data_IF_624405334589
#
_entry.id   IF_624405334589
#
_cell.length_a   1.000
_cell.length_b   1.000
_cell.length_c   1.000
_cell.angle_alpha   90.00
_cell.angle_beta   90.00
_cell.angle_gamma   90.00
#
_symmetry.space_group_name_H-M   'P 1'
#
loop_
_entity.id
_entity.type
_entity.pdbx_description
1 polymer ?
#
# COMPACT_ATOMS: atom_id res chain seq x y z
N UNK A 1 21.72 -0.26 1.48
CA UNK A 1 20.18 -1.17 0.96
C UNK A 1 19.91 -0.97 -0.36
N UNK A 2 19.33 -1.46 -1.69
CA UNK A 2 19.47 -1.59 -2.76
C UNK A 2 17.77 -0.37 -3.22
N UNK A 3 18.32 0.69 -3.39
CA UNK A 3 16.77 1.18 -3.91
C UNK A 3 16.07 0.60 -5.16
N UNK A 4 15.17 0.47 -4.87
CA UNK A 4 13.95 -0.15 -5.33
C UNK A 4 12.73 0.65 -6.77
N UNK A 5 12.61 1.67 -5.45
CA UNK A 5 12.00 2.63 -5.99
C UNK A 5 12.50 3.93 -5.60
N UNK A 6 12.36 4.65 -6.70
CA UNK A 6 13.02 6.55 -6.62
C UNK A 6 12.15 7.39 -6.86
N UNK A 7 11.99 7.99 -6.59
CA UNK A 7 11.08 9.31 -6.70
C UNK A 7 11.82 10.49 -7.02
N UNK A 8 12.00 11.00 -8.03
CA UNK A 8 12.58 12.52 -8.34
C UNK A 8 11.75 13.61 -8.87
N UNK A 9 11.57 14.80 -8.05
CA UNK A 9 10.64 15.84 -8.10
C UNK A 9 9.62 15.65 -8.82
N UNK A 10 8.69 14.94 -8.02
CA UNK A 10 7.86 14.51 -8.91
C UNK A 10 6.25 15.18 -8.13
N UNK A 11 5.62 15.93 -9.60
CA UNK A 11 4.86 16.89 -9.81
C UNK A 11 3.48 16.23 -9.64
N UNK A 12 2.11 16.31 -9.51
CA UNK A 12 1.01 15.51 -10.32
C UNK A 12 -0.06 17.33 -10.20
N UNK A 13 -0.75 17.45 -11.42
CA UNK A 13 -1.40 18.26 -11.63
C UNK A 13 -2.88 17.82 -12.03
N UNK A 14 -3.91 18.24 -11.65
CA UNK A 14 -5.05 17.85 -12.44
C UNK A 14 -5.82 18.95 -12.94
N UNK A 15 -6.41 18.65 -14.45
CA UNK A 15 -7.35 19.56 -14.93
C UNK A 15 -8.69 19.80 -14.13
N UNK A 16 -8.88 20.57 -13.55
CA UNK A 16 -10.68 20.49 -13.04
C UNK A 16 -11.71 21.96 -13.64
N UNK A 17 -12.91 21.52 -13.49
CA UNK A 17 -13.63 22.61 -13.83
C UNK A 17 -13.59 24.19 -13.17
N UNK A 18 -12.83 24.48 -12.33
CA UNK A 18 -12.31 25.34 -11.89
C UNK A 18 -10.78 25.71 -11.67
N UNK A 19 -9.83 24.60 -12.94
CA UNK A 19 -8.40 25.22 -13.09
C UNK A 19 -7.62 24.02 -12.70
N UNK A 20 -6.44 24.67 -12.81
CA UNK A 20 -5.47 23.86 -12.48
C UNK A 20 -5.66 23.15 -10.80
N UNK A 21 -5.49 22.29 -10.48
CA UNK A 21 -5.33 21.40 -9.36
C UNK A 21 -3.78 20.79 -8.89
N UNK A 22 -3.17 21.02 -8.61
CA UNK A 22 -1.83 20.81 -8.20
C UNK A 22 -1.90 19.90 -6.67
N UNK A 23 -2.09 18.41 -6.99
CA UNK A 23 -2.40 17.50 -6.23
C UNK A 23 -0.72 17.15 -5.67
N UNK A 24 0.29 16.82 -5.96
CA UNK A 24 1.55 16.90 -5.68
C UNK A 24 2.88 17.74 -6.18
N UNK A 25 3.68 18.16 -5.38
CA UNK A 25 4.43 19.12 -5.84
C UNK A 25 6.26 18.66 -5.08
N UNK A 26 7.01 18.73 -6.38
CA UNK A 26 8.55 18.36 -5.90
C UNK A 26 8.52 17.33 -4.90
N UNK A 27 7.97 15.84 -4.67
CA UNK A 27 8.12 14.99 -4.26
C UNK A 27 9.32 14.54 -4.24
N UNK A 28 10.40 13.94 -3.64
CA UNK A 28 11.52 13.35 -3.45
C UNK A 28 11.70 12.54 -2.98
N UNK A 29 11.71 11.17 -2.68
CA UNK A 29 11.50 10.08 -2.19
C UNK A 29 12.30 8.53 -2.77
N UNK A 30 13.35 8.27 -1.77
CA UNK A 30 14.06 6.72 -2.36
C UNK A 30 13.38 5.78 -1.44
N UNK A 31 12.80 4.37 -2.05
CA UNK A 31 12.04 3.55 -1.44
C UNK A 31 13.20 2.02 -1.37
N UNK A 32 13.69 1.24 -0.09
CA UNK A 32 14.52 0.44 -0.48
C UNK A 32 14.03 -1.26 -0.49
N UNK A 33 14.31 -1.87 -1.27
CA UNK A 33 14.06 -3.18 -1.65
C UNK A 33 14.19 -3.90 0.45
N UNK A 34 12.62 -4.84 0.52
CA UNK A 34 12.54 -5.35 1.58
C UNK A 34 11.79 -4.13 2.84
N UNK A 35 11.88 -2.86 2.44
CA UNK A 35 11.49 -2.11 3.47
C UNK A 35 9.74 -1.96 3.43
N UNK A 36 9.37 -1.83 4.50
CA UNK A 36 7.82 -0.98 4.53
C UNK A 36 7.56 0.46 4.99
N UNK A 37 7.23 1.14 3.92
CA UNK A 37 7.21 2.57 4.03
C UNK A 37 5.99 3.06 4.07
N UNK A 38 5.26 3.87 4.80
CA UNK A 38 3.99 4.32 5.23
C UNK A 38 4.03 5.88 4.71
N UNK A 39 3.09 6.34 4.05
CA UNK A 39 2.76 7.51 3.83
C UNK A 39 1.37 7.87 4.69
N UNK A 40 2.10 8.77 4.97
CA UNK A 40 1.02 9.22 5.71
C UNK A 40 0.80 10.94 5.68
N UNK A 41 -0.74 11.62 5.55
CA UNK A 41 -0.85 12.90 6.01
C UNK A 41 -1.89 13.27 5.94
N UNK A 42 -3.11 14.43 5.74
CA UNK A 42 -4.39 14.85 5.90
C UNK A 42 -4.94 14.06 4.21
N UNK A 43 -6.52 13.96 4.90
CA UNK A 43 -7.32 13.52 3.53
C UNK A 43 -6.85 14.47 2.25
N UNK A 44 -6.92 13.74 1.59
CA UNK A 44 -6.98 14.90 0.00
C UNK A 44 -5.29 15.12 -0.15
N UNK A 45 -4.06 14.64 0.64
CA UNK A 45 -3.19 14.93 0.11
C UNK A 45 -2.78 14.28 -0.74
N UNK A 46 -2.53 13.61 -1.57
CA UNK A 46 -2.57 13.18 -2.48
C UNK A 46 -1.93 11.87 -2.32
N UNK A 47 -2.18 11.23 -1.26
CA UNK A 47 -1.31 9.70 -0.86
C UNK A 47 -1.85 8.65 -1.86
N UNK A 48 -2.81 8.47 -2.24
CA UNK A 48 -3.58 7.88 -3.23
C UNK A 48 -3.26 8.35 -4.59
N UNK A 49 -2.52 9.72 -4.83
CA UNK A 49 -2.19 9.55 -6.08
C UNK A 49 -0.57 9.68 -6.14
N UNK A 50 0.19 9.26 -5.20
CA UNK A 50 1.44 9.23 -5.10
C UNK A 50 1.81 7.98 -5.20
N UNK A 51 0.74 6.55 -4.94
CA UNK A 51 0.31 5.82 -5.03
C UNK A 51 -0.17 4.79 -6.61
N UNK A 52 -0.73 5.59 -7.21
CA UNK A 52 -1.27 5.51 -8.62
C UNK A 52 0.22 5.98 -9.85
N UNK A 53 0.70 6.75 -9.57
CA UNK A 53 1.87 7.06 -10.23
C UNK A 53 2.56 6.06 -9.90
N UNK A 54 3.10 5.26 -8.99
CA UNK A 54 4.18 4.58 -8.63
C UNK A 54 4.00 3.07 -9.20
N UNK A 55 2.47 2.98 -8.84
CA UNK A 55 1.82 1.70 -9.52
C UNK A 55 2.03 1.79 -11.27
N UNK A 56 2.24 3.41 -11.71
CA UNK A 56 1.79 3.80 -13.33
C UNK A 56 0.77 3.54 -13.75
N UNK A 57 -0.64 3.65 -12.80
CA UNK A 57 -1.83 3.78 -13.37
C UNK A 57 -1.74 5.66 -13.90
N UNK A 58 -1.04 5.94 -13.36
CA UNK A 58 -0.94 7.45 -13.88
C UNK A 58 0.35 7.90 -14.36
N UNK A 59 0.36 9.27 -15.25
CA UNK A 59 1.91 9.64 -15.26
C UNK A 59 1.88 10.98 -14.82
N UNK A 60 3.24 11.01 -14.36
CA UNK A 60 3.61 12.26 -13.18
C UNK A 60 3.53 13.75 -14.41
N UNK A 61 2.90 15.02 -13.56
CA UNK A 61 3.26 16.06 -14.34
C UNK A 61 4.36 16.80 -14.49
N UNK A 62 5.31 16.07 -13.86
CA UNK A 62 6.54 16.61 -13.59
C UNK A 62 7.41 15.34 -12.47
N UNK A 63 8.86 15.42 -13.24
CA UNK A 63 9.53 14.95 -12.10
C UNK A 63 9.95 13.36 -12.90
N UNK A 64 10.29 12.20 -12.36
CA UNK A 64 10.45 11.35 -13.07
C UNK A 64 10.03 10.44 -11.51
N UNK A 65 9.53 8.96 -12.03
CA UNK A 65 9.68 7.25 -10.97
C UNK A 65 10.47 6.36 -11.74
N UNK A 66 11.55 6.11 -11.05
CA UNK A 66 11.87 5.04 -11.48
C UNK A 66 12.08 3.64 -10.53
N UNK A 67 11.72 2.41 -11.08
CA UNK A 67 11.45 1.35 -10.85
C UNK A 67 12.67 0.32 -11.01
N UNK A 68 13.48 -0.03 -10.31
CA UNK A 68 14.49 -1.09 -10.61
C UNK A 68 15.62 -0.07 -11.30
N UNK A 69 15.34 1.18 -11.38
CA UNK A 69 16.51 1.62 -12.53
C UNK A 69 16.24 2.06 -13.60
N UNK A 70 14.25 1.78 -13.44
CA UNK A 70 13.58 2.03 -15.01
C UNK A 70 12.57 3.02 -15.03
N UNK A 71 12.16 3.64 -16.23
CA UNK A 71 11.16 4.68 -15.53
C UNK A 71 9.95 3.53 -15.85
N UNK A 72 8.99 4.62 -15.15
CA UNK A 72 7.20 3.57 -15.00
C UNK A 72 6.57 4.22 -15.80
N UNK A 73 6.48 3.57 -17.00
CA UNK A 73 6.15 3.65 -18.01
C UNK A 73 4.54 3.28 -17.85
N UNK A 74 3.88 2.30 -17.05
CA UNK A 74 2.81 1.78 -17.39
C UNK A 74 2.52 0.73 -16.01
N UNK A 75 1.07 -0.03 -15.97
CA UNK A 75 1.32 -0.83 -14.78
C UNK A 75 1.71 -1.85 -15.15
N UNK A 76 2.63 -2.78 -14.31
CA UNK A 76 2.91 -3.87 -14.21
C UNK A 76 3.02 -4.95 -12.78
N UNK A 77 3.24 -6.57 -13.10
CA UNK A 77 2.64 -6.71 -12.19
C UNK A 77 3.49 -7.26 -10.73
N UNK A 78 4.81 -6.67 -11.30
CA UNK A 78 6.30 -6.43 -10.03
C UNK A 78 5.03 -5.38 -9.53
N UNK A 79 4.36 -4.38 -9.68
CA UNK A 79 3.82 -3.21 -8.80
C UNK A 79 2.76 -3.59 -8.64
N UNK A 80 1.67 -3.85 -7.43
CA UNK A 80 0.33 -4.21 -7.75
C UNK A 80 -0.04 -3.40 -6.16
N UNK A 81 -1.19 -2.95 -6.88
CA UNK A 81 -2.03 -2.02 -5.72
C UNK A 81 -3.02 -2.79 -5.55
N UNK A 82 -3.08 -2.70 -3.65
CA UNK A 82 -4.57 -2.52 -3.72
C UNK A 82 -5.00 -1.90 -3.07
N UNK A 83 -6.68 -1.58 -3.77
CA UNK A 83 -7.51 0.04 -3.51
C UNK A 83 -8.24 -0.42 -2.21
N UNK A 84 -8.25 0.90 -1.66
CA UNK A 84 -9.33 0.92 -0.57
C UNK A 84 -11.00 0.34 -0.83
N UNK A 85 -11.13 0.32 -2.08
CA UNK A 85 -12.33 -0.47 -1.94
C UNK A 85 -12.77 -1.59 -2.59
N UNK A 86 -11.50 -2.41 -2.31
CA UNK A 86 -10.80 -3.65 -2.27
C UNK A 86 -11.42 -4.60 -4.12
N UNK A 87 -12.11 -3.41 -4.80
CA UNK A 87 -11.44 -4.02 -6.26
C UNK A 87 -12.23 -5.39 -6.48
N UNK A 88 -12.95 -6.19 -5.91
CA UNK A 88 -13.61 -7.18 -6.31
C UNK A 88 -14.01 -7.19 -7.53
N UNK A 89 -14.12 -8.32 -8.06
CA UNK A 89 -14.97 -8.67 -9.29
C UNK A 89 -16.38 -9.02 -8.46
N UNK A 90 -17.54 -8.21 -8.58
CA UNK A 90 -18.79 -9.28 -7.79
C UNK A 90 -19.40 -10.54 -8.62
N UNK A 91 -19.28 -10.75 -9.55
CA UNK A 91 -20.23 -11.77 -10.36
C UNK A 91 -18.56 -12.73 -10.11
N UNK A 92 -17.41 -13.00 -9.54
CA UNK A 92 -16.84 -13.77 -9.79
C UNK A 92 -16.67 -14.30 -8.28
N UNK A 93 -16.21 -15.43 -7.66
CA UNK A 93 -16.15 -16.00 -6.66
C UNK A 93 -14.84 -15.62 -5.86
N UNK A 94 -14.46 -15.63 -4.69
CA UNK A 94 -13.25 -15.31 -3.94
C UNK A 94 -12.14 -15.99 -4.66
N UNK A 95 -12.38 -17.36 -4.90
CA UNK A 95 -11.46 -18.31 -5.87
C UNK A 95 -10.97 -17.54 -7.16
N UNK A 96 -12.25 -17.51 -8.09
CA UNK A 96 -12.07 -16.83 -9.57
C UNK A 96 -11.39 -15.37 -9.23
N UNK A 97 -11.60 -14.81 -8.35
CA UNK A 97 -10.73 -13.24 -7.76
C UNK A 97 -9.31 -13.34 -8.11
N UNK A 98 -8.89 -14.17 -7.48
CA UNK A 98 -7.59 -14.42 -6.87
C UNK A 98 -6.83 -15.24 -8.15
N UNK A 99 -7.88 -16.26 -8.95
CA UNK A 99 -7.51 -17.13 -9.90
C UNK A 99 -6.93 -16.36 -11.20
N UNK A 100 -8.16 -14.95 -11.73
CA UNK A 100 -7.70 -14.00 -12.61
C UNK A 100 -6.10 -13.46 -12.50
N UNK A 101 -5.80 -13.20 -11.86
CA UNK A 101 -4.54 -12.56 -11.39
C UNK A 101 -3.38 -13.73 -11.55
N UNK A 102 -3.38 -14.98 -11.01
CA UNK A 102 -2.46 -15.93 -11.26
C UNK A 102 -2.28 -16.33 -12.71
N UNK A 103 -3.68 -16.77 -13.43
CA UNK A 103 -3.72 -17.15 -15.08
C UNK A 103 -2.98 -16.01 -15.71
N UNK A 104 -3.28 -14.64 -15.79
CA UNK A 104 -2.88 -13.51 -15.88
C UNK A 104 -1.25 -13.42 -15.98
N UNK A 105 -0.53 -13.73 -15.21
CA UNK A 105 0.26 -13.76 -14.58
C UNK A 105 1.32 -14.88 -15.26
N UNK A 106 1.03 -16.14 -14.71
CA UNK A 106 1.75 -17.45 -14.85
C UNK A 106 0.74 -18.52 -15.51
N UNK A 107 0.20 -17.83 -16.26
CA UNK A 107 -0.85 -18.91 -17.20
C UNK A 107 0.21 -19.28 -18.77
N UNK A 108 0.72 -18.37 -18.93
CA UNK A 108 2.19 -18.72 -20.53
C UNK A 108 3.30 -20.04 -19.78
N UNK A 109 3.17 -20.02 -18.46
CA UNK A 109 4.16 -20.73 -17.91
C UNK A 109 4.08 -22.16 -17.87
N UNK A 110 2.31 -22.08 -17.02
CA UNK A 110 2.00 -23.09 -16.42
C UNK A 110 0.71 -24.10 -16.79
N UNK A 111 0.33 -25.38 -16.64
CA UNK A 111 -0.77 -25.71 -16.76
C UNK A 111 -1.68 -25.26 -15.69
N UNK A 112 -2.94 -25.77 -16.15
CA UNK A 112 -4.44 -25.33 -15.43
C UNK A 112 -4.45 -25.90 -13.89
N UNK A 113 -3.81 -27.15 -14.02
CA UNK A 113 -3.65 -27.31 -12.35
C UNK A 113 -2.31 -26.64 -11.23
N UNK A 114 -1.38 -26.56 -11.88
CA UNK A 114 -0.38 -25.67 -11.27
C UNK A 114 -1.12 -24.03 -10.72
N UNK A 115 -1.77 -23.36 -11.83
CA UNK A 115 -2.14 -21.95 -11.79
C UNK A 115 -4.06 -22.28 -10.45
N UNK A 116 -4.27 -23.67 -10.66
CA UNK A 116 -5.50 -23.78 -9.67
C UNK A 116 -4.33 -23.50 -8.58
N UNK A 117 -4.00 -24.90 -7.83
CA UNK A 117 -3.04 -25.07 -6.90
C UNK A 117 -2.29 -23.34 -6.00
N UNK A 118 -1.58 -22.19 -7.12
CA UNK A 118 -1.47 -20.93 -6.29
C UNK A 118 -2.80 -20.51 -5.65
N UNK A 119 -3.80 -20.55 -6.44
CA UNK A 119 -4.99 -19.44 -6.29
C UNK A 119 -5.37 -20.38 -4.85
N UNK A 120 -5.37 -21.37 -4.60
CA UNK A 120 -5.70 -22.30 -3.29
C UNK A 120 -4.79 -22.09 -2.05
N UNK A 121 -2.95 -21.80 -2.25
CA UNK A 121 -1.64 -21.19 -1.58
C UNK A 121 -2.46 -19.65 -1.60
N UNK A 122 -2.44 -19.07 -1.98
CA UNK A 122 -2.90 -17.56 -2.26
C UNK A 122 -3.79 -17.25 -0.87
N UNK A 123 -4.81 -18.29 -1.19
CA UNK A 123 -6.26 -17.86 -0.42
C UNK A 123 -5.88 -18.64 1.15
N UNK A 124 -5.63 -19.67 1.44
CA UNK A 124 -5.04 -20.62 2.42
C UNK A 124 -3.85 -19.45 3.25
N UNK A 125 -3.08 -18.77 2.92
CA UNK A 125 -1.93 -18.03 3.09
C UNK A 125 -2.78 -16.55 3.67
N UNK A 126 -3.58 -16.05 3.71
CA UNK A 126 -4.45 -15.05 3.82
C UNK A 126 -5.60 -15.59 5.05
N UNK A 127 -5.78 -17.08 5.50
CA UNK A 127 -7.06 -17.64 5.99
C UNK A 127 -8.37 -17.97 5.17
N UNK A 128 -8.49 -17.90 3.97
CA UNK A 128 -9.42 -17.98 3.26
C UNK A 128 -9.91 -19.27 2.61
N UNK A 129 -9.15 -20.29 3.02
CA UNK A 129 -9.04 -21.18 2.39
C UNK A 129 -10.58 -21.92 2.38
N UNK A 130 -11.81 -21.41 3.49
CA UNK A 130 -13.02 -21.68 4.05
C UNK A 130 -14.21 -20.96 3.25
N UNK A 131 -13.39 -19.82 2.49
CA UNK A 131 -14.23 -18.94 1.82
C UNK A 131 -14.15 -19.18 0.74
N UNK A 132 -13.10 -20.01 -0.48
CA UNK A 132 -13.13 -20.24 -1.55
C UNK A 132 -14.47 -19.59 -2.79
N UNK A 133 -15.35 -20.33 -2.37
CA UNK A 133 -16.71 -20.35 -3.37
C UNK A 133 -17.34 -19.33 -3.02
N UNK A 134 -17.34 -18.64 -2.09
CA UNK A 134 -18.29 -17.46 -2.15
C UNK A 134 -18.01 -16.29 -3.04
N UNK A 135 -19.00 -15.59 -3.26
CA UNK A 135 -18.96 -14.53 -3.77
C UNK A 135 -18.83 -13.65 -2.71
N UNK A 136 -17.96 -12.07 -3.33
CA UNK A 136 -17.86 -10.90 -2.32
C UNK A 136 -18.94 -10.45 -1.58
N UNK A 137 -20.27 -10.54 -2.41
CA UNK A 137 -21.31 -9.58 -1.84
C UNK A 137 -21.64 -10.79 -0.69
N UNK A 138 -21.34 -12.13 -0.66
CA UNK A 138 -21.52 -13.12 0.59
C UNK A 138 -20.53 -13.02 2.02
N UNK A 139 -19.48 -12.39 1.53
CA UNK A 139 -18.78 -12.15 2.63
C UNK A 139 -18.46 -10.77 3.33
N UNK A 140 -18.16 -10.72 4.69
CA UNK A 140 -18.06 -9.47 5.67
C UNK A 140 -16.40 -8.71 4.77
N UNK A 141 -16.46 -7.13 5.04
CA UNK A 141 -15.42 -6.40 4.77
C UNK A 141 -14.36 -6.77 4.94
N UNK A 142 -14.12 -7.56 6.36
CA UNK A 142 -13.10 -8.15 6.50
C UNK A 142 -11.97 -9.53 5.45
N UNK A 143 -12.95 -10.11 4.93
CA UNK A 143 -13.06 -10.59 4.26
C UNK A 143 -12.78 -10.36 2.69
N UNK A 144 -13.28 -9.28 2.15
CA UNK A 144 -12.70 -8.78 0.97
C UNK A 144 -12.13 -8.19 1.36
N UNK A 145 -10.89 -7.87 2.19
CA UNK A 145 -9.67 -7.46 2.30
C UNK A 145 -8.66 -8.48 1.58
N UNK A 146 -8.73 -9.25 2.72
CA UNK A 146 -8.03 -10.64 2.54
C UNK A 146 -8.10 -11.17 1.28
N UNK A 147 -9.04 -11.05 0.35
CA UNK A 147 -9.38 -12.01 -0.88
C UNK A 147 -8.43 -10.72 -1.83
N UNK A 148 -8.71 -9.09 -1.41
CA UNK A 148 -7.95 -8.29 -2.60
C UNK A 148 -6.57 -8.43 -2.50
N UNK A 149 -5.78 -9.25 -0.61
CA UNK A 149 -4.86 -8.88 -0.57
C UNK A 149 -4.46 -10.69 -1.01
N UNK A 150 -4.09 -11.17 -0.93
CA UNK A 150 -4.36 -12.52 -1.94
C UNK A 150 -4.38 -12.56 -3.28
N UNK A 151 -5.48 -11.58 -3.79
CA UNK A 151 -4.80 -11.78 -5.18
C UNK A 151 -3.81 -10.85 -5.66
N UNK A 152 -3.30 -9.80 -4.53
CA UNK A 152 -1.86 -8.84 -5.02
C UNK A 152 -1.14 -10.24 -4.77
N UNK A 153 -0.85 -10.69 -3.91
CA UNK A 153 0.16 -11.94 -3.40
C UNK A 153 0.28 -12.44 -4.20
N UNK A 154 -1.10 -13.08 -4.45
CA UNK A 154 -0.77 -14.21 -5.59
C UNK A 154 0.57 -14.36 -6.88
N UNK A 155 0.06 -13.01 -7.30
CA UNK A 155 1.26 -12.25 -8.32
C UNK A 155 2.73 -12.05 -8.10
N UNK A 156 2.88 -12.78 -6.84
CA UNK A 156 4.44 -12.44 -6.10
C UNK A 156 4.95 -11.04 -6.85
N UNK A 157 4.47 -9.82 -5.91
CA UNK A 157 4.61 -8.84 -6.44
C UNK A 157 6.25 -8.50 -6.18
N UNK A 158 7.28 -7.75 -6.20
CA UNK A 158 8.37 -7.02 -5.61
C UNK A 158 7.89 -5.71 -5.09
N UNK A 159 6.88 -5.08 -5.36
CA UNK A 159 6.18 -3.82 -4.47
C UNK A 159 5.03 -3.36 -4.36
N UNK A 160 4.28 -3.84 -3.46
CA UNK A 160 3.05 -4.00 -2.77
C UNK A 160 2.64 -2.76 -2.18
N UNK A 161 1.67 -2.39 -3.02
CA UNK A 161 0.82 -1.16 -2.88
C UNK A 161 -0.27 -0.95 -1.98
N UNK A 162 -0.11 -0.37 -0.71
CA UNK A 162 -1.85 -0.68 -0.08
C UNK A 162 -2.07 0.88 0.29
N UNK A 163 -3.27 1.20 -0.28
CA UNK A 163 -4.59 2.48 -0.08
C UNK A 163 -5.25 1.99 0.77
N UNK A 164 -4.97 2.56 1.88
CA UNK A 164 -6.00 2.51 3.75
C UNK A 164 -6.66 1.32 3.55
N UNK A 165 -5.45 0.08 3.89
CA UNK A 165 -5.84 -0.91 3.94
C UNK A 165 -6.63 -1.75 4.85
N UNK A 166 -6.79 -0.94 5.89
CA UNK A 166 -7.03 -0.93 7.07
C UNK A 166 -8.69 -0.16 7.51
N UNK A 167 -8.84 0.82 6.84
CA UNK A 167 -9.39 1.97 7.58
C UNK A 167 -11.37 1.26 7.45
N UNK A 168 -11.86 0.14 6.87
CA UNK A 168 -13.06 -0.19 6.85
C UNK A 168 -13.09 -1.07 7.90
N UNK A 169 -12.02 -1.22 8.69
CA UNK A 169 -12.01 -2.67 9.74
C UNK A 169 -12.41 -2.77 11.33
N UNK A 170 -13.56 -3.45 11.27
CA UNK A 170 -13.20 -3.46 12.95
C UNK A 170 -12.43 -4.14 13.65
N UNK A 171 -11.60 -3.15 14.96
CA UNK A 171 -10.41 -3.47 15.06
C UNK A 171 -10.00 -4.42 15.93
N UNK A 172 -10.84 -6.08 16.17
CA UNK A 172 -10.42 -7.28 16.32
C UNK A 172 -10.06 -7.60 14.75
N UNK A 173 -10.64 -7.59 13.95
CA UNK A 173 -10.53 -7.61 12.44
C UNK A 173 -9.36 -7.34 11.83
N UNK A 174 -9.00 -6.20 12.12
CA UNK A 174 -7.91 -4.82 11.82
C UNK A 174 -6.65 -5.61 12.00
N UNK A 175 -6.57 -6.26 13.36
CA UNK A 175 -5.23 -6.74 14.53
C UNK A 175 -5.22 -7.61 13.34
N UNK A 176 -5.75 -8.89 13.50
CA UNK A 176 -5.69 -10.15 12.99
C UNK A 176 -4.91 -10.33 11.36
N UNK A 177 -5.39 -8.72 10.74
CA UNK A 177 -5.14 -8.63 9.53
C UNK A 177 -3.77 -8.03 9.33
N UNK A 178 -3.75 -7.28 10.08
CA UNK A 178 -1.91 -6.59 10.38
C UNK A 178 -1.08 -7.69 11.00
N UNK A 179 -1.20 -8.13 12.01
CA UNK A 179 -0.20 -9.34 12.10
C UNK A 179 -0.26 -10.47 10.80
N UNK A 180 -1.37 -11.25 10.35
CA UNK A 180 -1.05 -11.47 8.94
C UNK A 180 -0.01 -10.72 8.05
N UNK A 181 -0.22 -9.76 7.62
CA UNK A 181 1.01 -8.86 6.61
C UNK A 181 1.90 -8.70 7.07
N UNK A 182 2.19 -8.49 8.19
CA UNK A 182 3.75 -8.94 8.98
C UNK A 182 4.37 -10.16 8.76
N UNK A 183 3.30 -11.44 8.76
CA UNK A 183 4.29 -12.67 8.69
C UNK A 183 4.29 -12.71 7.16
N UNK A 184 3.72 -12.18 6.39
CA UNK A 184 4.00 -12.36 5.04
C UNK A 184 5.36 -11.82 4.46
N UNK A 185 5.38 -10.75 4.90
CA UNK A 185 6.29 -9.66 4.50
C UNK A 185 7.71 -9.90 5.08
N UNK A 186 7.89 -10.61 6.33
CA UNK A 186 8.63 -11.38 7.23
C UNK A 186 8.95 -12.61 5.87
N UNK A 187 8.34 -13.72 5.61
CA UNK A 187 8.27 -14.59 4.54
C UNK A 187 8.72 -14.77 3.17
N UNK A 188 8.50 -13.00 2.55
CA UNK A 188 8.62 -12.75 1.07
C UNK A 188 9.99 -11.50 1.47
N UNK A 189 10.33 -11.07 1.85
CA UNK A 189 10.70 -9.94 1.73
C UNK A 189 10.47 -9.00 0.75
N UNK A 190 9.06 -8.81 0.34
CA UNK A 190 8.17 -7.47 -0.62
C UNK A 190 8.70 -6.29 0.14
N UNK A 191 8.68 -5.72 -0.96
CA UNK A 191 8.97 -4.24 -0.41
C UNK A 191 7.43 -3.26 -0.55
N UNK A 192 7.09 -2.93 0.71
CA UNK A 192 5.67 -2.43 0.86
C UNK A 192 5.63 -0.69 0.95
N UNK A 193 4.82 -0.11 0.02
CA UNK A 193 3.94 1.49 0.07
C UNK A 193 2.73 1.20 0.42
N UNK A 194 2.78 1.68 1.83
CA UNK A 194 1.12 1.81 2.37
C UNK A 194 0.67 3.12 2.95
N UNK A 195 -0.52 4.06 1.81
CA UNK A 195 -0.69 5.01 2.32
C UNK A 195 -1.95 4.51 3.80
N UNK A 196 -1.49 5.25 4.49
CA UNK A 196 -2.67 5.35 6.12
C UNK A 196 -2.60 6.51 6.07
N UNK A 197 -4.30 6.43 7.11
CA UNK A 197 -4.46 8.23 7.89
C UNK A 197 -4.42 7.90 9.67
N UNK A 198 -3.86 6.59 9.60
CA UNK A 198 -3.74 5.82 10.90
C UNK A 198 -2.64 5.88 11.11
N UNK A 199 -2.15 7.23 12.43
CA UNK A 199 -0.16 7.21 13.21
C UNK A 199 -0.13 5.66 13.80
N UNK A 200 -1.16 5.22 14.24
CA UNK A 200 -0.99 3.91 14.60
C UNK A 200 0.24 2.66 13.77
N UNK A 201 -0.85 2.80 12.90
CA UNK A 201 -0.98 1.71 11.71
C UNK A 201 0.73 2.27 11.21
N UNK A 202 0.96 3.30 10.53
CA UNK A 202 1.60 3.90 10.38
C UNK A 202 3.28 3.95 10.94
N UNK A 203 3.64 4.03 12.69
CA UNK A 203 4.25 3.54 13.36
C UNK A 203 4.54 1.93 13.56
N UNK A 204 3.36 1.50 13.53
CA UNK A 204 3.01 -0.11 13.90
C UNK A 204 4.08 -0.49 12.55
N UNK A 205 3.55 -0.27 11.69
CA UNK A 205 3.47 -1.33 10.48
C UNK A 205 4.97 -0.71 9.15
N UNK A 206 5.38 0.17 9.44
CA UNK A 206 6.57 0.80 8.57
C UNK A 206 7.76 0.83 9.59
N UNK A 207 8.79 0.87 8.47
CA UNK A 207 10.44 1.05 8.44
C UNK A 207 10.65 2.81 9.00
N UNK A 208 10.00 3.45 8.37
CA UNK A 208 9.95 4.84 7.78
C UNK A 208 8.52 4.83 7.21
N UNK A 209 8.33 6.50 7.68
CA UNK A 209 7.39 6.93 7.61
C UNK A 209 7.34 8.42 6.75
N UNK A 210 7.43 8.62 5.36
CA UNK A 210 7.61 9.74 4.87
C UNK A 210 6.10 10.65 4.63
N UNK A 211 6.10 11.69 5.82
CA UNK A 211 4.77 12.23 6.03
C UNK A 211 4.91 13.42 5.05
N UNK A 212 3.27 13.39 4.66
CA UNK A 212 2.93 14.69 3.11
C UNK A 212 2.33 15.68 4.19
N UNK A 213 2.52 16.90 3.74
CA UNK A 213 2.20 18.32 4.04
C UNK A 213 0.58 18.26 3.24
N UNK A 214 -0.36 19.21 3.84
CA UNK A 214 -1.70 19.29 3.42
C UNK A 214 -1.54 19.88 2.24
N UNK A 215 -2.92 19.56 1.38
CA UNK A 215 -2.80 20.07 0.10
C UNK A 215 -3.11 21.12 0.12
N UNK A 216 -3.54 21.65 -1.52
CA UNK A 216 -2.73 21.49 -2.57
C UNK A 216 -1.79 21.79 -2.39
N UNK A 217 -1.02 21.41 -3.69
CA UNK A 217 0.49 21.16 -3.70
C UNK A 217 1.43 20.45 -2.82
N UNK A 218 0.89 19.38 -2.49
CA UNK A 218 1.59 18.69 -1.66
C UNK A 218 2.88 18.14 -1.51
N UNK A 219 3.81 18.39 -0.68
CA UNK A 219 5.06 18.31 -0.72
C UNK A 219 5.42 17.02 0.68
N UNK A 220 7.05 16.69 0.34
CA UNK A 220 7.13 15.88 1.68
C UNK A 220 7.92 16.46 2.21
N UNK A 221 7.31 16.44 3.94
CA UNK A 221 7.76 17.44 4.95
C UNK A 221 8.26 17.16 5.98
N UNK A 222 9.06 15.56 5.66
CA UNK A 222 10.02 14.52 6.62
C UNK A 222 9.60 13.06 6.72
N UNK A 223 10.97 12.45 7.12
CA UNK A 223 10.49 11.24 7.37
C UNK A 223 11.12 10.78 8.41
N UNK A 224 10.25 10.22 9.15
CA UNK A 224 10.22 9.53 10.40
C UNK A 224 10.51 8.03 10.57
N UNK A 225 11.39 7.26 11.31
CA UNK A 225 12.29 6.25 11.26
C UNK A 225 11.43 5.99 12.92
N UNK A 226 10.49 5.01 12.67
CA UNK A 226 9.54 4.65 13.86
C UNK A 226 11.15 3.81 14.83
N UNK A 227 11.51 3.69 14.45
CA UNK A 227 12.98 2.45 15.10
C UNK A 227 13.09 1.29 14.66
N UNK A 228 13.96 0.64 14.88
CA UNK A 228 14.27 -0.74 14.00
C UNK A 228 14.23 -2.08 14.53
N UNK A 229 13.19 -1.92 15.87
CA UNK A 229 12.52 -3.01 16.46
C UNK A 229 12.18 -4.08 15.29
N UNK A 230 12.37 -5.26 16.09
CA UNK A 230 11.73 -6.64 15.45
C UNK A 230 10.85 -6.30 14.51
N UNK A 231 10.51 -6.68 12.99
CA UNK A 231 9.65 -6.06 12.60
C UNK A 231 8.42 -7.30 12.17
N UNK A 232 8.21 -8.19 13.81
CA UNK A 232 7.49 -8.83 13.34
C UNK A 232 6.38 -9.36 14.76
N UNK A 233 6.56 -8.68 16.20
CA UNK A 233 5.67 -8.62 16.84
C UNK A 233 5.33 -7.32 17.56
N UNK A 234 4.05 -6.92 17.25
CA UNK A 234 3.17 -5.98 17.07
C UNK A 234 3.36 -5.38 18.67
N UNK A 235 2.90 -6.47 19.55
CA UNK A 235 3.07 -6.42 20.95
C UNK A 235 4.51 -5.89 21.74
N UNK A 236 5.21 -6.06 21.15
CA UNK A 236 6.88 -5.75 21.16
C UNK A 236 7.07 -4.73 21.08
N UNK A 237 6.60 -4.20 19.67
CA UNK A 237 7.03 -3.31 18.71
C UNK A 237 5.65 -1.68 19.94
N UNK A 238 4.65 -2.26 20.55
CA UNK A 238 4.08 -1.22 20.96
C UNK A 238 4.69 -0.82 22.55
N UNK A 239 5.40 -1.76 22.62
CA UNK A 239 5.83 -1.23 24.20
C UNK A 239 7.41 -0.45 24.07
N UNK A 240 7.91 -0.67 23.06
CA UNK A 240 9.22 0.53 22.86
C UNK A 240 8.84 1.99 22.80
N UNK A 241 9.70 2.04 23.92
CA UNK A 241 10.26 4.18 24.29
C UNK A 241 9.79 4.76 22.87
N UNK A 242 10.25 4.34 22.10
CA UNK A 242 10.78 4.66 20.77
C UNK A 242 9.20 4.79 19.62
N UNK A 243 8.32 3.92 20.50
CA UNK A 243 6.58 3.45 19.65
C UNK A 243 6.05 5.36 19.85
N UNK A 244 6.29 5.43 21.20
CA UNK A 244 5.25 6.22 21.60
C UNK A 244 5.73 7.91 21.25
N UNK A 245 7.05 8.01 21.46
CA UNK A 245 8.16 9.64 20.71
C UNK A 245 7.52 8.99 19.42
N UNK A 246 7.65 8.22 18.33
CA UNK A 246 7.68 8.45 17.05
C UNK A 246 5.43 8.60 16.74
N UNK A 247 5.17 7.78 17.43
CA UNK A 247 3.35 8.44 17.85
C UNK A 247 3.55 10.11 17.76
N UNK A 248 4.36 10.05 18.88
CA UNK A 248 3.71 11.51 18.90
C UNK A 248 4.49 12.74 18.28
N UNK A 249 5.50 12.42 17.71
CA UNK A 249 6.04 13.27 16.54
C UNK A 249 5.20 13.25 15.28
N UNK A 250 4.91 11.84 14.70
CA UNK A 250 4.07 12.00 13.98
C UNK A 250 2.59 12.94 14.39
N UNK A 251 2.01 12.76 14.72
CA UNK A 251 0.78 13.26 15.93
C UNK A 251 1.18 14.98 15.41
N UNK A 252 2.30 15.49 15.84
CA UNK A 252 2.50 16.71 16.28
C UNK A 252 2.37 17.36 15.10
N UNK A 253 3.15 16.50 14.20
CA UNK A 253 3.40 17.05 12.36
C UNK A 253 1.56 17.09 11.59
N UNK A 254 0.86 16.36 11.98
CA UNK A 254 -0.81 15.78 11.38
C UNK A 254 -1.12 17.45 11.97
N UNK A 255 -0.94 17.62 13.18
CA UNK A 255 -1.69 18.42 13.93
C UNK A 255 -1.21 19.91 13.44
N UNK A 256 0.32 20.18 13.00
CA UNK A 256 0.78 21.62 13.62
C UNK A 256 0.74 21.66 11.61
N UNK A 257 -0.19 21.34 10.74
CA UNK A 257 -0.37 21.74 9.63
C UNK A 257 -0.68 22.80 9.40
N UNK A 258 0.32 24.04 8.76
CA UNK A 258 -0.55 25.05 8.42
C UNK A 258 -1.40 25.30 7.43
N UNK A 259 -2.90 25.53 7.45
CA UNK A 259 -3.81 25.75 6.00
C UNK A 259 -2.96 26.50 5.04
N UNK A 260 -2.83 25.68 4.06
CA UNK A 260 -2.56 25.77 2.99
C UNK A 260 -3.68 26.63 1.74
N UNK A 261 -3.92 27.71 2.03
CA UNK A 261 -5.01 27.82 0.87
C UNK A 261 -5.39 27.45 -0.38
N UNK A 262 -5.88 27.32 -0.99
CA UNK A 262 -5.37 27.18 -2.64
C UNK A 262 -5.48 28.30 -3.19
N UNK A 263 -4.37 28.74 -3.56
CA UNK A 263 -4.50 30.00 -4.86
C UNK A 263 -5.27 29.80 -6.07
#
# INVERSE_FOLDING_TARGET
MRKIVRIEDVGQTFDTKNGRLAALCGITLDIHEGECIGLVGPAGCGKSTLLNLIAGLARPSTGVILCNGRPVAGPAPERTLVFQNHALLPWLTCFDNVYLAVERVFGGREGKAGLKQRTHDALARVGLAHAETRFPHEIPAGMKQRVGLARALSMQPRILLLDDPFAALDTPVRVDLQDELLKILAATGTTVVMATHDVDEAVLLSDRVAMLTRGPGATLGGILEPGRGRPHDRLARTREAAFSEARAKLSAFLENQPLRHAA
#
